data_IF_074362356219
#
_entry.id   IF_074362356219
#
_cell.length_a   1.000
_cell.length_b   1.000
_cell.length_c   1.000
_cell.angle_alpha   90.00
_cell.angle_beta   90.00
_cell.angle_gamma   90.00
#
_symmetry.space_group_name_H-M   'P 1'
#
loop_
_entity.id
_entity.type
_entity.pdbx_description
1 polymer ?
#
# COMPACT_ATOMS: atom_id res chain seq x y z
N UNK A 1 -68.18 -2.34 -46.10
CA UNK A 1 -67.09 -2.85 -45.73
C UNK A 1 -66.08 -2.42 -44.83
N UNK A 2 -65.63 -2.90 -43.78
CA UNK A 2 -65.08 -2.39 -43.02
C UNK A 2 -63.65 -3.72 -42.58
N UNK A 3 -62.75 -3.11 -42.64
CA UNK A 3 -61.56 -3.47 -42.58
C UNK A 3 -61.10 -3.48 -40.88
N UNK A 4 -60.82 -4.64 -40.59
CA UNK A 4 -59.91 -4.93 -39.20
C UNK A 4 -58.72 -4.82 -39.58
N UNK A 5 -57.97 -3.50 -38.86
CA UNK A 5 -56.22 -4.05 -38.81
C UNK A 5 -56.22 -4.55 -37.24
N UNK A 6 -55.79 -5.92 -37.43
CA UNK A 6 -54.67 -6.57 -36.32
C UNK A 6 -53.58 -5.74 -35.62
N UNK A 7 -53.43 -5.54 -34.75
CA UNK A 7 -52.15 -4.69 -34.28
C UNK A 7 -51.54 -5.97 -34.13
N UNK A 8 -50.69 -6.63 -33.94
CA UNK A 8 -49.41 -6.75 -33.37
C UNK A 8 -48.08 -6.22 -31.93
N UNK A 9 -48.69 -6.21 -30.51
CA UNK A 9 -47.55 -6.38 -29.62
C UNK A 9 -46.49 -7.06 -29.78
N UNK A 10 -45.50 -6.50 -30.05
CA UNK A 10 -44.26 -7.16 -29.72
C UNK A 10 -44.14 -6.65 -28.05
N UNK A 11 -43.71 -7.68 -27.83
CA UNK A 11 -43.60 -8.11 -26.03
C UNK A 11 -41.38 -8.18 -26.10
N UNK A 12 -41.27 -6.58 -25.76
CA UNK A 12 -39.62 -6.50 -25.69
C UNK A 12 -38.83 -7.39 -23.92
N UNK A 13 -38.97 -8.66 -24.08
CA UNK A 13 -38.30 -9.09 -23.12
C UNK A 13 -37.24 -8.42 -22.90
N UNK A 14 -36.71 -7.52 -21.45
CA UNK A 14 -35.46 -7.24 -20.96
C UNK A 14 -35.15 -7.62 -20.40
N UNK A 15 -33.55 -8.81 -20.69
CA UNK A 15 -32.83 -9.73 -20.21
C UNK A 15 -31.93 -8.14 -19.11
N UNK A 16 -32.36 -8.82 -17.92
CA UNK A 16 -31.22 -7.67 -16.86
C UNK A 16 -30.45 -8.89 -16.47
N UNK A 17 -28.76 -8.30 -17.26
CA UNK A 17 -27.66 -9.29 -16.74
C UNK A 17 -27.37 -8.50 -15.68
N UNK A 18 -27.69 -9.55 -14.52
CA UNK A 18 -26.56 -9.11 -13.00
C UNK A 18 -25.23 -9.60 -13.26
N UNK A 19 -24.89 -7.98 -13.89
CA UNK A 19 -23.06 -8.60 -13.07
C UNK A 19 -23.18 -9.02 -11.59
N UNK A 20 -22.96 -9.88 -11.00
CA UNK A 20 -22.22 -10.61 -9.93
C UNK A 20 -20.82 -9.82 -9.83
N UNK A 21 -20.94 -8.49 -8.99
CA UNK A 21 -19.48 -8.53 -8.75
C UNK A 21 -19.15 -9.73 -7.72
N UNK A 22 -18.32 -10.56 -8.43
CA UNK A 22 -17.55 -11.30 -7.41
C UNK A 22 -16.16 -10.64 -6.27
N UNK A 23 -16.76 -10.79 -5.51
CA UNK A 23 -15.89 -10.36 -4.63
C UNK A 23 -15.03 -11.43 -4.60
N UNK A 24 -13.09 -11.53 -5.18
CA UNK A 24 -12.21 -12.25 -5.27
C UNK A 24 -11.85 -12.75 -4.42
N UNK A 25 -12.09 -13.45 -4.04
CA UNK A 25 -10.89 -14.31 -3.08
C UNK A 25 -9.51 -14.03 -3.54
N UNK A 26 -8.98 -13.17 -2.05
CA UNK A 26 -7.86 -12.72 -2.34
C UNK A 26 -6.95 -14.42 -2.72
N UNK A 27 -6.79 -14.44 -3.76
CA UNK A 27 -5.76 -15.37 -3.96
C UNK A 27 -4.80 -15.55 -2.39
N UNK A 28 -3.97 -16.07 -2.51
CA UNK A 28 -3.08 -16.41 -1.63
C UNK A 28 -1.86 -15.71 -2.05
N UNK A 29 -1.73 -14.38 -1.95
CA UNK A 29 -0.73 -12.91 -2.09
C UNK A 29 0.31 -13.60 -1.48
N UNK A 30 1.54 -13.27 -2.34
CA UNK A 30 2.53 -13.33 -2.11
C UNK A 30 2.67 -12.38 -0.59
N UNK A 31 3.74 -12.62 0.09
CA UNK A 31 3.96 -11.72 0.89
C UNK A 31 5.39 -11.50 1.41
N UNK A 32 5.49 -9.97 1.49
CA UNK A 32 7.07 -9.78 1.78
C UNK A 32 7.21 -9.70 3.34
N UNK A 33 8.42 -10.27 3.51
CA UNK A 33 8.84 -10.52 5.03
C UNK A 33 10.34 -9.88 5.57
N UNK A 34 10.17 -9.31 6.48
CA UNK A 34 11.50 -8.34 6.74
C UNK A 34 11.93 -7.77 8.30
N UNK A 35 12.29 -7.77 9.12
CA UNK A 35 12.41 -7.17 10.70
C UNK A 35 11.35 -7.73 11.45
N UNK A 36 11.03 -9.00 11.35
CA UNK A 36 10.05 -9.74 12.30
C UNK A 36 8.75 -9.22 12.07
N UNK A 37 8.53 -8.80 10.51
CA UNK A 37 7.28 -8.34 10.09
C UNK A 37 6.78 -8.95 8.53
N UNK A 38 5.80 -9.26 8.38
CA UNK A 38 4.81 -9.18 7.10
C UNK A 38 4.28 -8.66 6.51
N UNK A 39 4.16 -7.91 5.33
CA UNK A 39 3.07 -7.42 4.08
C UNK A 39 2.67 -8.27 2.85
N UNK A 40 1.14 -8.02 2.57
CA UNK A 40 0.82 -8.09 1.69
C UNK A 40 1.94 -7.92 0.54
N UNK A 41 1.70 -8.54 -0.67
CA UNK A 41 2.60 -7.89 -1.52
C UNK A 41 2.42 -7.89 -3.48
N UNK A 42 1.40 -6.86 -3.46
CA UNK A 42 0.79 -6.57 -4.30
C UNK A 42 1.14 -7.19 -5.80
N UNK A 43 -0.05 -7.31 -6.76
CA UNK A 43 0.54 -8.39 -8.36
C UNK A 43 1.48 -7.04 -8.80
N UNK A 44 2.31 -7.42 -9.28
CA UNK A 44 3.45 -6.66 -9.85
C UNK A 44 4.43 -5.68 -9.26
N UNK A 45 4.28 -5.56 -7.88
CA UNK A 45 5.61 -4.95 -7.11
C UNK A 45 6.72 -6.34 -6.36
N UNK A 46 7.53 -5.54 -5.93
CA UNK A 46 9.00 -6.11 -5.93
C UNK A 46 8.85 -6.12 -4.43
N UNK A 47 9.77 -6.99 -3.40
CA UNK A 47 10.97 -6.49 -2.97
C UNK A 47 11.84 -5.75 -2.86
N UNK A 48 12.20 -4.54 -2.41
CA UNK A 48 13.41 -3.81 -2.23
C UNK A 48 14.64 -3.70 -1.58
N UNK A 49 15.71 -3.85 -1.78
CA UNK A 49 16.64 -4.27 -0.75
C UNK A 49 17.00 -3.01 0.27
N UNK A 50 16.67 -2.78 1.61
CA UNK A 50 17.04 -1.62 2.24
C UNK A 50 18.48 -1.71 2.35
N UNK A 51 19.08 -0.47 1.43
CA UNK A 51 20.12 0.16 1.86
C UNK A 51 20.41 1.17 3.42
N UNK A 52 21.67 0.35 4.10
CA UNK A 52 21.87 1.33 5.41
C UNK A 52 22.89 2.36 4.85
N UNK A 53 21.98 3.66 5.60
CA UNK A 53 22.39 4.83 4.91
C UNK A 53 23.28 5.56 5.97
N UNK A 54 23.02 5.17 7.21
CA UNK A 54 23.86 5.62 8.63
C UNK A 54 24.68 4.30 9.66
N UNK A 55 25.72 4.94 10.03
CA UNK A 55 26.03 3.89 10.94
C UNK A 55 25.11 3.45 12.57
N UNK A 56 23.97 4.28 12.53
CA UNK A 56 22.92 3.85 13.63
C UNK A 56 21.97 2.49 13.47
N UNK A 57 21.63 1.80 14.19
CA UNK A 57 21.34 0.58 14.40
C UNK A 57 19.58 0.86 14.86
N UNK A 58 19.37 2.04 15.47
CA UNK A 58 17.84 2.47 15.70
C UNK A 58 17.93 4.23 15.25
N UNK A 59 16.99 3.88 14.30
CA UNK A 59 15.90 3.83 13.60
C UNK A 59 16.55 3.06 12.66
N UNK A 60 15.81 1.75 12.15
CA UNK A 60 16.26 1.13 10.77
C UNK A 60 15.27 0.81 9.72
N UNK A 61 15.45 0.55 8.23
CA UNK A 61 14.85 0.65 7.09
C UNK A 61 14.49 -1.23 7.70
N UNK A 62 13.52 -1.96 8.27
CA UNK A 62 13.46 -3.37 7.38
C UNK A 62 12.79 -3.89 6.97
N UNK A 63 11.55 -3.63 6.11
CA UNK A 63 10.89 -3.80 5.13
C UNK A 63 10.99 -3.17 3.70
N UNK A 64 10.92 -3.39 2.44
CA UNK A 64 10.47 -1.75 1.99
C UNK A 64 9.67 -2.83 0.43
N UNK A 65 8.46 -2.60 0.16
CA UNK A 65 8.01 -3.06 -1.46
C UNK A 65 7.67 -2.14 -1.80
N UNK A 66 7.27 -2.08 -3.77
CA UNK A 66 7.14 -0.84 -4.00
C UNK A 66 6.66 -1.64 -5.44
N UNK A 67 6.29 -0.45 -6.70
CA UNK A 67 6.13 -0.70 -7.70
C UNK A 67 7.73 -1.31 -8.56
N UNK A 68 7.60 -1.15 -9.84
CA UNK A 68 8.40 -1.40 -10.92
C UNK A 68 9.10 0.19 -10.78
N UNK A 69 10.36 0.19 -10.84
CA UNK A 69 11.36 1.45 -11.03
C UNK A 69 11.74 2.43 -9.69
N UNK A 70 10.97 1.61 -8.68
CA UNK A 70 11.64 2.69 -7.44
C UNK A 70 12.67 1.93 -6.89
N UNK A 71 13.24 2.74 -6.54
CA UNK A 71 14.99 1.95 -6.03
C UNK A 71 15.65 3.26 -5.02
N UNK A 72 16.50 2.52 -4.42
CA UNK A 72 17.36 3.32 -3.04
C UNK A 72 18.27 4.69 -3.83
N UNK A 73 17.77 6.01 -3.09
CA UNK A 73 18.98 7.06 -3.53
C UNK A 73 19.56 6.68 -2.57
N UNK A 74 20.74 8.04 -2.62
CA UNK A 74 21.79 8.53 -1.32
C UNK A 74 20.75 9.89 -1.03
N UNK A 75 20.70 10.24 0.26
CA UNK A 75 20.53 11.34 1.10
C UNK A 75 21.05 11.50 2.18
N UNK A 76 20.87 12.81 3.12
CA UNK A 76 21.39 12.75 4.24
C UNK A 76 20.25 12.22 5.10
N UNK A 77 19.13 11.69 4.90
CA UNK A 77 18.21 11.05 5.84
C UNK A 77 18.86 9.67 6.70
N UNK A 78 18.19 9.57 7.92
CA UNK A 78 19.01 8.85 8.67
C UNK A 78 18.62 7.11 8.45
N UNK A 79 17.26 7.47 7.90
CA UNK A 79 16.74 5.76 6.83
C UNK A 79 16.55 5.90 5.41
N UNK A 80 16.50 4.94 4.86
CA UNK A 80 16.76 4.59 3.32
C UNK A 80 15.71 5.64 3.10
N UNK A 81 16.38 6.43 1.73
CA UNK A 81 15.58 7.28 0.40
C UNK A 81 14.99 6.39 -0.48
N UNK A 82 13.98 6.76 -1.35
CA UNK A 82 13.43 6.20 -2.48
C UNK A 82 13.66 7.10 -3.58
N UNK A 83 13.69 7.07 -4.44
CA UNK A 83 13.25 7.53 -5.75
C UNK A 83 11.94 6.63 -6.16
N UNK A 84 10.90 7.08 -6.40
CA UNK A 84 9.11 6.85 -6.84
C UNK A 84 8.86 7.32 -8.05
N UNK A 85 8.93 6.40 -9.12
CA UNK A 85 8.40 7.11 -10.38
C UNK A 85 6.63 7.68 -10.44
N UNK A 86 6.54 8.64 -11.32
CA UNK A 86 5.54 9.63 -11.50
C UNK A 86 4.10 8.69 -11.15
N UNK A 87 4.56 7.50 -11.24
CA UNK A 87 2.94 6.72 -11.28
C UNK A 87 3.30 5.20 -10.46
N UNK A 88 4.10 5.61 -9.51
CA UNK A 88 4.61 4.25 -8.85
C UNK A 88 4.28 4.92 -7.61
N UNK A 89 4.34 3.84 -6.33
CA UNK A 89 4.54 3.56 -5.30
C UNK A 89 5.38 2.53 -4.36
N UNK A 90 5.46 3.15 -3.35
CA UNK A 90 6.87 2.49 -2.32
C UNK A 90 5.48 2.44 -0.93
N UNK A 91 6.16 1.22 -0.19
CA UNK A 91 5.52 1.31 1.19
C UNK A 91 6.87 0.93 2.00
N UNK A 92 7.45 1.73 3.25
CA UNK A 92 8.64 1.48 3.81
C UNK A 92 8.11 1.24 4.78
N UNK A 93 9.10 0.27 6.00
CA UNK A 93 8.79 -0.23 7.17
C UNK A 93 10.13 0.37 7.86
N UNK A 94 9.89 1.05 9.10
CA UNK A 94 11.03 1.21 9.69
C UNK A 94 10.70 0.56 11.14
N UNK A 95 11.75 0.00 11.41
CA UNK A 95 11.86 -0.75 12.83
C UNK A 95 12.34 0.30 13.79
N UNK A 96 12.01 0.36 15.28
CA UNK A 96 12.59 0.74 16.26
C UNK A 96 12.96 0.16 17.32
N UNK A 97 14.10 -0.57 18.20
CA UNK A 97 14.60 -0.99 19.23
C UNK A 97 13.96 -0.73 20.75
N UNK A 98 14.38 0.91 20.54
CA UNK A 98 13.85 2.08 21.71
C UNK A 98 12.58 2.13 21.00
N UNK A 99 11.40 2.50 22.19
CA UNK A 99 9.91 2.42 21.89
C UNK A 99 9.90 4.50 21.35
N UNK A 100 9.18 4.58 20.61
CA UNK A 100 9.35 5.79 20.24
C UNK A 100 8.15 6.69 20.75
N UNK A 101 7.94 5.94 22.40
CA UNK A 101 7.16 7.32 23.09
C UNK A 101 5.97 7.36 22.49
N UNK A 102 4.80 8.32 23.38
CA UNK A 102 3.93 8.63 22.98
C UNK A 102 3.58 8.81 21.52
N UNK A 103 3.03 8.02 20.40
CA UNK A 103 3.23 8.55 18.85
C UNK A 103 2.31 9.33 18.56
N UNK A 104 3.10 10.35 17.85
CA UNK A 104 2.55 11.57 16.63
C UNK A 104 1.38 10.91 15.98
N UNK A 105 1.71 9.75 15.53
CA UNK A 105 1.47 9.17 14.21
C UNK A 105 0.59 8.39 14.57
N UNK A 106 -0.71 8.65 13.45
CA UNK A 106 -1.88 7.75 13.72
C UNK A 106 -1.47 6.38 13.17
N UNK A 107 -2.73 6.07 13.98
CA UNK A 107 -2.60 4.07 13.83
C UNK A 107 -3.19 3.67 12.49
N UNK A 108 -2.46 2.45 11.83
CA UNK A 108 -2.95 2.10 10.76
C UNK A 108 -4.59 2.62 10.12
N UNK A 109 -5.37 2.69 11.08
CA UNK A 109 -6.88 2.62 10.75
C UNK A 109 -7.05 4.00 10.23
N UNK A 110 -6.42 4.83 10.55
CA UNK A 110 -6.19 5.80 9.82
C UNK A 110 -5.40 6.57 8.90
N UNK A 111 -4.73 5.33 8.21
CA UNK A 111 -3.93 5.88 7.26
C UNK A 111 -4.47 6.72 5.97
N UNK A 112 -3.58 7.40 5.57
CA UNK A 112 -4.49 8.19 4.47
C UNK A 112 -3.51 9.29 4.23
N UNK A 113 -3.65 9.14 2.47
CA UNK A 113 -2.50 10.20 2.16
C UNK A 113 -2.63 11.55 2.09
N UNK A 114 -1.56 12.35 2.52
CA UNK A 114 -1.13 13.90 2.83
C UNK A 114 -0.44 14.79 2.22
N UNK A 115 -0.08 15.54 1.52
CA UNK A 115 1.37 16.70 1.01
C UNK A 115 1.89 16.54 2.23
N UNK A 116 3.48 16.65 1.89
CA UNK A 116 3.88 17.11 2.92
C UNK A 116 4.88 16.48 4.34
N UNK A 117 4.16 14.99 4.29
CA UNK A 117 4.37 14.41 5.40
C UNK A 117 5.75 13.94 6.31
N UNK A 118 6.86 13.96 4.79
CA UNK A 118 7.89 13.10 5.63
C UNK A 118 9.18 14.53 5.24
N UNK A 119 10.17 14.47 6.40
CA UNK A 119 11.18 15.01 6.35
C UNK A 119 12.08 14.76 4.96
N UNK A 120 12.01 13.25 4.42
CA UNK A 120 12.88 12.85 3.19
C UNK A 120 12.04 12.59 2.07
N UNK A 121 10.62 13.07 2.19
CA UNK A 121 10.36 12.93 1.36
C UNK A 121 8.70 13.64 0.83
N UNK A 122 9.38 14.60 -0.13
CA UNK A 122 8.17 16.08 -0.28
C UNK A 122 7.04 15.74 -0.56
N UNK A 123 6.93 14.44 -1.17
CA UNK A 123 5.37 14.63 -2.18
C UNK A 123 4.87 13.82 -1.29
N UNK A 124 3.46 13.51 -2.02
CA UNK A 124 2.56 12.42 -1.64
C UNK A 124 2.36 11.55 -1.08
N UNK A 125 2.01 10.89 0.46
CA UNK A 125 2.68 10.05 1.16
C UNK A 125 1.21 9.71 2.60
N UNK A 126 1.50 8.80 3.24
CA UNK A 126 0.60 8.24 4.60
C UNK A 126 1.85 7.93 5.52
N UNK A 127 1.44 7.99 6.47
CA UNK A 127 2.38 7.34 7.83
C UNK A 127 1.50 7.00 8.71
N UNK A 128 1.65 5.68 9.30
CA UNK A 128 1.46 5.13 10.85
C UNK A 128 2.18 4.78 11.48
N UNK A 129 2.07 4.60 12.43
CA UNK A 129 2.80 3.50 13.47
C UNK A 129 1.98 2.72 14.55
N UNK A 130 2.89 1.04 14.25
CA UNK A 130 2.40 -0.04 14.81
C UNK A 130 2.91 -0.80 15.39
N UNK A 131 2.57 -1.33 17.07
CA UNK A 131 3.48 -2.27 18.12
C UNK A 131 3.23 -3.80 16.84
N UNK A 132 4.40 -4.16 17.06
CA UNK A 132 4.36 -5.75 16.91
C UNK A 132 4.96 -6.58 17.62
N UNK A 133 4.67 -7.23 18.40
CA UNK A 133 5.57 -7.99 19.32
C UNK A 133 6.74 -7.37 20.46
N UNK A 134 5.95 -6.15 20.69
CA UNK A 134 6.55 -4.86 21.60
C UNK A 134 7.62 -4.45 21.22
N UNK A 135 8.05 -4.33 19.83
CA UNK A 135 8.39 -3.43 18.74
C UNK A 135 7.54 -2.70 18.28
N UNK A 136 8.34 -1.19 17.89
CA UNK A 136 7.62 -0.58 17.29
C UNK A 136 7.85 0.00 15.87
N UNK A 137 6.90 0.38 14.70
CA UNK A 137 7.21 -0.12 13.61
C UNK A 137 6.36 1.30 13.15
N UNK A 138 6.97 2.10 12.17
CA UNK A 138 6.76 3.43 11.31
C UNK A 138 6.48 2.77 9.82
N UNK A 139 5.48 3.02 9.37
CA UNK A 139 4.89 2.35 8.14
C UNK A 139 4.92 3.83 7.22
N UNK A 140 5.50 4.08 6.43
CA UNK A 140 5.31 4.66 5.17
C UNK A 140 5.01 4.10 3.96
N UNK A 141 3.70 4.95 3.31
CA UNK A 141 3.26 4.84 1.81
C UNK A 141 3.66 6.25 1.61
N UNK A 142 4.40 5.91 0.33
CA UNK A 142 4.98 7.43 -0.58
C UNK A 142 4.45 6.85 -2.09
N UNK A 143 3.90 7.96 -2.41
CA UNK A 143 3.12 7.81 -3.74
C UNK A 143 3.90 8.78 -5.17
N UNK A 144 3.72 8.96 -6.36
CA UNK A 144 4.18 9.31 -7.29
C UNK A 144 3.39 10.34 -7.23
N UNK A 145 3.10 11.31 -8.33
CA UNK A 145 2.61 12.49 -8.10
C UNK A 145 0.83 12.27 -9.51
N UNK A 146 1.36 11.04 -10.41
CA UNK A 146 0.20 10.34 -11.36
C UNK A 146 0.04 8.91 -11.22
N UNK A 147 0.51 8.77 -9.76
CA UNK A 147 -0.24 7.18 -9.14
C UNK A 147 -1.75 7.10 -9.60
N UNK A 148 -1.95 5.73 -10.14
CA UNK A 148 -3.52 5.89 -10.01
C UNK A 148 -4.41 5.76 -8.67
N UNK A 149 -5.48 5.41 -8.76
CA UNK A 149 -6.26 5.08 -7.66
C UNK A 149 -6.03 3.71 -7.16
N UNK A 150 -5.71 2.99 -7.72
CA UNK A 150 -5.65 1.16 -8.17
C UNK A 150 -4.32 0.92 -7.50
N UNK A 151 -3.08 2.21 -7.97
CA UNK A 151 -1.79 1.98 -6.98
C UNK A 151 -1.60 2.69 -5.93
N UNK A 152 -2.54 3.29 -5.49
CA UNK A 152 -2.78 4.46 -4.14
C UNK A 152 -2.90 3.28 -3.57
N UNK A 153 -4.65 2.92 -3.92
CA UNK A 153 -5.12 1.78 -2.81
C UNK A 153 -4.02 0.56 -3.01
N UNK A 154 -3.74 -0.16 -3.69
CA UNK A 154 -3.08 -1.28 -3.37
C UNK A 154 -1.44 -0.80 -2.35
N UNK A 155 -0.99 -0.24 -2.30
CA UNK A 155 -0.17 0.84 -1.51
C UNK A 155 -0.81 0.43 0.28
N UNK A 156 -1.72 1.50 0.08
CA UNK A 156 -2.53 1.56 1.33
C UNK A 156 -2.87 0.37 2.19
N UNK A 157 -3.24 -0.43 1.37
CA UNK A 157 -3.76 -2.07 1.83
C UNK A 157 -2.72 -3.08 1.85
N UNK A 158 -1.64 -2.92 1.20
CA UNK A 158 -0.03 -3.45 1.50
C UNK A 158 0.11 -3.10 3.14
N UNK A 159 0.52 -1.62 3.46
CA UNK A 159 0.75 -1.37 4.45
C UNK A 159 -0.17 -1.30 5.38
N UNK A 160 -1.35 -1.48 5.15
CA UNK A 160 -2.58 -2.09 6.49
C UNK A 160 -2.71 -3.08 6.99
N UNK A 161 -2.02 -4.50 5.88
CA UNK A 161 -1.77 -5.69 6.37
C UNK A 161 -0.65 -5.86 7.09
N UNK A 162 0.00 -5.00 7.35
CA UNK A 162 1.31 -5.50 8.18
C UNK A 162 0.90 -6.17 9.59
N UNK A 163 1.69 -7.63 9.75
CA UNK A 163 1.43 -8.32 10.72
C UNK A 163 2.39 -8.66 10.97
N UNK A 164 2.40 -9.24 12.37
CA UNK A 164 3.71 -10.30 13.42
C UNK A 164 4.30 -11.31 12.47
N UNK A 165 5.19 -11.87 11.59
CA UNK A 165 5.63 -12.91 11.38
C UNK A 165 5.26 -14.09 11.98
N UNK A 166 4.32 -15.30 11.56
CA UNK A 166 4.54 -16.15 12.14
C UNK A 166 5.34 -17.07 11.99
N UNK A 167 5.91 -17.68 13.40
CA UNK A 167 7.05 -18.92 13.48
C UNK A 167 6.39 -20.26 12.93
N UNK A 168 6.73 -20.40 11.74
CA UNK A 168 6.45 -21.91 11.78
C UNK A 168 7.39 -22.75 12.28
#
# INVERSE_FOLDING_TARGET
MRLLRTGSVLTAAALAVLARAGVGAAADGDTARGGGIELALPAGWSRIQPVRQAPTDDPRTVLVIGTDGVHTIETDCQVSSYHVPADGAVVVVIGWHDPIGASQFLPLSGLKLRRGTFQCFPDRGAVAQVTRRGLDYQVNVMVGDRASVETIDAALDAARSISARRHD
#
